data_IF_084847853208
#
_entry.id   IF_084847853208
#
_cell.length_a   1.000
_cell.length_b   1.000
_cell.length_c   1.000
_cell.angle_alpha   90.00
_cell.angle_beta   90.00
_cell.angle_gamma   90.00
#
_symmetry.space_group_name_H-M   'P 1'
#
loop_
_entity.id
_entity.type
_entity.pdbx_description
1 polymer ?
#
# COMPACT_ATOMS: atom_id res chain seq x y z
N UNK A 1 10.47 4.42 -10.73
CA UNK A 1 10.87 3.26 -9.46
C UNK A 1 10.91 2.34 -9.85
N UNK A 2 11.96 1.45 -9.43
CA UNK A 2 12.04 0.10 -9.57
C UNK A 2 11.92 -0.23 -7.99
N UNK A 3 10.70 -0.86 -7.78
CA UNK A 3 10.67 -1.83 -6.17
C UNK A 3 11.60 -3.11 -6.32
N UNK A 4 12.11 -3.08 -5.49
CA UNK A 4 12.72 -4.39 -4.65
C UNK A 4 12.50 -5.42 -3.84
N UNK A 5 11.60 -6.73 -3.50
CA UNK A 5 11.81 -7.38 -2.73
C UNK A 5 12.62 -7.52 -1.91
N UNK A 6 13.06 -7.64 -0.81
CA UNK A 6 14.42 -7.64 0.02
C UNK A 6 13.86 -8.85 1.53
N UNK A 7 14.18 -10.10 2.05
CA UNK A 7 14.12 -10.12 2.89
C UNK A 7 15.56 -9.46 4.26
N UNK A 8 16.11 -9.00 3.82
CA UNK A 8 17.42 -8.42 4.91
C UNK A 8 16.73 -7.13 5.34
N UNK A 9 15.96 -6.58 4.22
CA UNK A 9 15.42 -4.93 4.82
C UNK A 9 14.14 -4.65 4.21
N UNK A 10 13.36 -5.99 4.68
CA UNK A 10 11.69 -5.69 4.59
C UNK A 10 10.90 -4.62 4.62
N UNK A 11 11.93 -3.44 4.94
CA UNK A 11 10.58 -2.01 4.93
C UNK A 11 11.20 -1.34 4.40
N UNK A 12 10.01 -0.29 3.73
CA UNK A 12 10.70 0.71 2.81
C UNK A 12 10.77 1.91 3.45
N UNK A 13 11.92 2.43 3.26
CA UNK A 13 12.03 4.06 3.56
C UNK A 13 11.23 5.39 3.15
N UNK A 14 11.56 5.63 4.53
CA UNK A 14 10.45 7.08 4.02
C UNK A 14 10.19 7.97 3.12
N UNK A 15 11.29 8.36 2.68
CA UNK A 15 11.72 8.73 1.37
C UNK A 15 11.27 7.81 0.22
N UNK A 16 11.17 6.92 -0.17
CA UNK A 16 10.64 5.77 -0.93
C UNK A 16 9.58 6.04 -1.10
N UNK A 17 9.02 5.39 0.17
CA UNK A 17 7.26 5.65 0.24
C UNK A 17 6.46 7.06 0.30
N UNK A 18 7.33 7.68 0.14
CA UNK A 18 6.45 8.95 0.00
C UNK A 18 6.63 9.25 -1.71
N UNK A 19 7.71 9.15 -1.87
CA UNK A 19 7.92 9.26 -3.65
C UNK A 19 7.05 8.23 -4.42
N UNK A 20 6.75 6.76 -3.99
CA UNK A 20 6.38 5.43 -4.54
C UNK A 20 5.01 6.52 -5.41
N UNK A 21 4.38 5.82 -6.87
CA UNK A 21 3.53 5.90 -7.56
C UNK A 21 2.68 4.60 -7.80
N UNK A 22 1.45 5.08 -7.78
CA UNK A 22 0.61 3.37 -8.21
C UNK A 22 0.88 3.10 -9.24
N UNK A 23 1.62 3.47 -10.74
CA UNK A 23 2.57 3.49 -11.44
C UNK A 23 3.30 2.37 -11.26
N UNK A 24 4.31 2.83 -10.10
CA UNK A 24 5.19 1.79 -10.00
C UNK A 24 5.02 0.00 -9.04
N UNK A 25 3.57 0.60 -8.81
CA UNK A 25 2.91 -0.91 -8.24
C UNK A 25 2.35 -1.57 -9.56
N UNK A 26 1.96 -0.64 -10.47
CA UNK A 26 1.63 -1.29 -11.15
C UNK A 26 3.03 -2.10 -11.71
N UNK A 27 3.56 -1.62 -12.36
CA UNK A 27 4.96 -2.26 -13.05
C UNK A 27 5.29 -3.22 -12.35
N UNK A 28 5.80 -3.18 -10.83
CA UNK A 28 5.82 -4.31 -10.43
C UNK A 28 5.27 -5.48 -10.67
N UNK A 29 3.57 -5.08 -10.39
CA UNK A 29 2.37 -6.65 -10.09
C UNK A 29 2.75 -7.02 -12.01
N UNK A 30 3.30 -6.46 -12.80
CA UNK A 30 3.05 -7.06 -14.22
C UNK A 30 4.22 -7.70 -14.47
N UNK A 31 5.82 -7.10 -14.22
CA UNK A 31 7.14 -7.85 -14.31
C UNK A 31 7.38 -8.89 -13.15
N UNK A 32 6.28 -9.37 -12.00
CA UNK A 32 6.74 -10.25 -10.93
C UNK A 32 6.22 -11.74 -10.98
N UNK A 33 6.47 -12.33 -10.58
CA UNK A 33 5.85 -13.59 -10.30
C UNK A 33 4.68 -13.39 -9.01
N UNK A 34 3.85 -14.47 -8.88
CA UNK A 34 3.23 -14.87 -7.85
C UNK A 34 3.39 -14.34 -6.34
N UNK A 35 4.79 -15.00 -6.10
CA UNK A 35 5.27 -15.22 -4.45
C UNK A 35 5.69 -13.30 -4.51
N UNK A 36 6.12 -12.84 -5.38
CA UNK A 36 6.89 -11.53 -5.23
C UNK A 36 5.83 -10.56 -4.98
N UNK A 37 4.19 -10.74 -5.76
CA UNK A 37 3.43 -10.63 -5.75
C UNK A 37 2.87 -9.84 -4.29
N UNK A 38 2.92 -10.88 -3.48
CA UNK A 38 2.08 -11.11 -2.35
C UNK A 38 3.10 -10.73 -1.48
N UNK A 39 4.77 -10.77 -1.51
CA UNK A 39 5.69 -10.39 -1.03
C UNK A 39 5.77 -8.51 -0.65
N UNK A 40 5.34 -7.96 -1.82
CA UNK A 40 5.36 -6.65 -1.94
C UNK A 40 4.08 -6.23 -0.94
N UNK A 41 3.06 -6.94 -0.96
CA UNK A 41 1.74 -6.34 -0.04
C UNK A 41 2.67 -6.62 1.47
N UNK A 42 3.33 -7.97 1.80
CA UNK A 42 3.35 -7.77 3.31
C UNK A 42 4.73 -6.94 3.51
N UNK A 43 5.52 -6.37 2.45
CA UNK A 43 6.38 -5.77 3.06
C UNK A 43 6.02 -3.94 3.26
N UNK A 44 4.74 -3.75 2.27
CA UNK A 44 3.72 -2.80 2.69
C UNK A 44 3.54 -2.74 3.95
N UNK A 45 2.78 -4.05 4.87
CA UNK A 45 2.21 -4.27 5.93
C UNK A 45 3.03 -4.17 7.05
N UNK A 46 4.53 -4.24 7.05
CA UNK A 46 5.37 -4.52 7.91
C UNK A 46 5.83 -2.76 7.88
N UNK A 47 5.91 -2.28 7.01
CA UNK A 47 6.19 -0.51 6.58
C UNK A 47 5.00 0.00 7.42
N UNK A 48 3.95 -0.13 6.84
CA UNK A 48 2.56 0.32 7.59
C UNK A 48 3.03 0.30 9.44
N UNK A 49 3.34 -0.68 10.22
CA UNK A 49 3.67 -1.21 11.25
C UNK A 49 4.93 -0.07 11.29
N UNK A 50 5.95 -0.41 11.06
CA UNK A 50 6.80 0.87 12.05
C UNK A 50 6.63 2.10 11.50
N UNK A 51 6.73 2.69 10.69
CA UNK A 51 5.64 3.98 10.63
C UNK A 51 4.61 4.43 11.55
N UNK A 52 3.54 3.44 11.92
CA UNK A 52 2.70 3.79 13.16
C UNK A 52 3.33 3.84 13.91
N UNK A 53 4.42 2.97 14.37
CA UNK A 53 5.21 2.92 15.91
C UNK A 53 6.39 4.33 15.90
N UNK A 54 6.79 4.59 15.07
CA UNK A 54 8.01 6.24 15.17
C UNK A 54 6.94 7.08 14.92
N UNK A 55 5.78 6.96 14.88
CA UNK A 55 4.53 8.53 14.63
C UNK A 55 4.75 8.97 13.30
N UNK A 56 4.96 8.02 12.48
CA UNK A 56 5.31 8.78 11.08
C UNK A 56 3.98 8.90 10.68
N UNK A 57 3.20 9.35 10.76
CA UNK A 57 1.38 9.46 10.01
C UNK A 57 1.89 9.54 8.67
N UNK A 58 2.22 10.55 7.73
CA UNK A 58 2.51 10.76 6.52
C UNK A 58 2.54 9.38 5.98
N UNK A 59 3.62 8.88 5.87
CA UNK A 59 4.60 7.61 5.34
C UNK A 59 3.28 6.69 5.72
N UNK A 60 3.13 6.56 6.62
CA UNK A 60 1.90 4.90 7.58
C UNK A 60 0.63 5.03 6.60
N UNK A 61 0.31 6.14 6.22
CA UNK A 61 -0.68 6.58 5.44
C UNK A 61 -0.80 6.08 3.91
N UNK A 62 0.48 6.83 3.41
CA UNK A 62 0.81 5.81 2.12
C UNK A 62 1.11 4.75 1.97
N UNK A 63 1.37 4.09 2.87
CA UNK A 63 1.67 2.47 3.10
C UNK A 63 0.17 1.68 3.20
N UNK A 64 -0.86 2.12 3.80
CA UNK A 64 -1.97 1.53 4.14
C UNK A 64 -3.19 1.79 2.62
N UNK A 65 -2.65 3.15 1.84
CA UNK A 65 -3.33 3.78 0.85
C UNK A 65 -2.82 2.63 -0.44
N UNK A 66 -1.31 2.28 -0.97
CA UNK A 66 -0.74 1.47 -1.25
C UNK A 66 -1.80 -0.18 -1.06
N UNK A 67 -1.86 -0.64 -0.08
CA UNK A 67 -2.31 -1.77 -0.03
C UNK A 67 -3.52 -1.71 0.12
N UNK A 68 -4.58 -0.75 0.11
CA UNK A 68 -5.81 -0.41 -0.41
C UNK A 68 -6.22 -0.62 -1.83
N UNK A 69 -4.79 -0.12 -2.55
CA UNK A 69 -5.25 0.00 -3.74
C UNK A 69 -4.58 -1.43 -4.76
N UNK A 70 -3.70 -1.87 -3.88
CA UNK A 70 -3.54 -3.28 -4.47
C UNK A 70 -4.27 -4.39 -4.01
N UNK A 71 -5.30 -4.43 -2.64
CA UNK A 71 -6.14 -5.40 -2.59
C UNK A 71 -7.20 -5.00 -3.96
N UNK A 72 -7.55 -3.78 -4.24
CA UNK A 72 -8.68 -3.74 -4.81
C UNK A 72 -8.40 -3.81 -6.92
N UNK A 73 -7.45 -3.43 -7.02
CA UNK A 73 -6.99 -3.82 -8.45
C UNK A 73 -6.04 -4.52 -8.98
N UNK A 74 -4.86 -5.03 -8.14
CA UNK A 74 -3.99 -5.86 -8.94
C UNK A 74 -4.54 -7.47 -8.64
N UNK A 75 -4.41 -7.56 -6.49
CA UNK A 75 -4.18 -8.87 -6.16
C UNK A 75 -5.83 -9.68 -6.13
N UNK A 76 -6.86 -8.65 -5.84
CA UNK A 76 -8.35 -9.07 -6.08
C UNK A 76 -8.48 -10.53 -5.49
N UNK A 77 -8.11 -10.46 -3.83
CA UNK A 77 -8.39 -11.88 -3.07
C UNK A 77 -9.73 -11.59 -2.61
N UNK A 78 -10.14 -13.05 -2.40
CA UNK A 78 -11.25 -13.05 -1.61
C UNK A 78 -11.86 -12.41 -0.32
N UNK A 79 -12.61 -11.50 -0.76
CA UNK A 79 -13.16 -9.88 0.51
C UNK A 79 -12.61 -8.76 -0.10
N UNK A 80 -11.58 -8.37 -1.13
CA UNK A 80 -11.01 -8.01 -1.87
C UNK A 80 -11.79 -6.31 -1.30
N UNK A 81 -12.80 -5.92 -1.91
CA UNK A 81 -13.66 -4.64 -1.52
C UNK A 81 -13.22 -4.48 -0.26
N UNK A 82 -13.95 -5.79 0.96
CA UNK A 82 -14.14 -5.10 2.32
C UNK A 82 -12.34 -4.68 2.63
N UNK A 83 -11.55 -5.51 2.57
CA UNK A 83 -10.20 -5.58 2.95
C UNK A 83 -9.83 -3.95 2.24
N UNK A 84 -9.94 -3.86 1.25
CA UNK A 84 -9.45 -2.70 0.36
C UNK A 84 -10.49 -1.23 1.35
N UNK A 85 -11.26 -1.35 1.61
CA UNK A 85 -12.17 -0.27 2.30
C UNK A 85 -11.44 -0.43 3.87
N UNK A 86 -11.16 -1.05 4.80
CA UNK A 86 -10.48 -1.09 5.46
C UNK A 86 -9.16 -0.14 5.46
N UNK A 87 -8.24 -0.82 4.91
CA UNK A 87 -7.24 -0.41 4.62
C UNK A 87 -7.59 1.61 4.24
N UNK A 88 -8.15 1.77 3.55
CA UNK A 88 -8.42 2.61 2.61
C UNK A 88 -8.91 3.60 3.83
N UNK A 89 -9.39 3.39 4.95
CA UNK A 89 -10.15 4.32 6.37
C UNK A 89 -8.75 4.42 7.29
N UNK A 90 -7.88 3.27 7.12
CA UNK A 90 -6.34 3.48 8.10
C UNK A 90 -6.59 4.72 7.33
N UNK A 91 -5.67 4.72 6.11
CA UNK A 91 -5.10 5.88 5.55
C UNK A 91 -5.65 6.91 5.66
N UNK A 92 -6.62 6.86 5.46
CA UNK A 92 -7.63 8.48 5.88
C UNK A 92 -7.04 8.56 7.17
N UNK A 93 -7.84 7.82 8.31
CA UNK A 93 -7.31 8.62 9.76
C UNK A 93 -5.84 8.77 10.05
N UNK A 94 -4.74 8.20 9.22
CA UNK A 94 -4.04 8.95 9.30
C UNK A 94 -2.87 9.80 8.67
N UNK A 95 -4.24 10.17 7.68
CA UNK A 95 -3.89 11.48 6.47
C UNK A 95 -4.63 11.87 5.70
N UNK A 96 -5.20 12.68 6.02
CA UNK A 96 -6.36 12.57 5.20
C UNK A 96 -6.49 13.88 4.11
N UNK A 97 -6.72 12.80 2.47
CA UNK A 97 -5.95 13.98 1.35
C UNK A 97 -7.23 13.63 0.63
N UNK A 98 -7.39 14.35 -0.77
CA UNK A 98 -8.36 13.91 -1.54
C UNK A 98 -8.05 12.84 -2.34
N UNK A 99 -7.12 12.17 -2.57
CA UNK A 99 -6.77 11.41 -3.30
C UNK A 99 -7.45 9.57 -2.58
N UNK A 100 -6.99 10.28 -1.64
CA UNK A 100 -7.08 8.99 -0.59
C UNK A 100 -9.05 8.79 -0.54
N UNK A 101 -9.88 9.88 -0.52
CA UNK A 101 -10.86 10.22 -0.20
C UNK A 101 -11.87 9.81 -1.40
N UNK A 102 -11.36 9.99 -2.99
CA UNK A 102 -11.54 9.82 -4.36
C UNK A 102 -11.36 8.26 -4.48
N UNK A 103 -10.63 7.66 -4.05
CA UNK A 103 -10.68 5.89 -3.66
C UNK A 103 -11.18 5.65 -2.58
N UNK A 104 -11.37 5.75 -2.13
CA UNK A 104 -12.39 5.69 -0.83
C UNK A 104 -13.81 5.30 -1.51
N UNK A 105 -14.43 6.64 -2.10
CA UNK A 105 -15.70 6.33 -2.92
C UNK A 105 -15.78 5.04 -3.85
N UNK A 106 -14.46 4.64 -4.81
CA UNK A 106 -14.55 3.93 -5.43
C UNK A 106 -14.52 2.68 -5.09
N UNK A 107 -13.81 2.30 -3.95
CA UNK A 107 -13.91 1.27 -3.58
C UNK A 107 -15.39 0.63 -2.50
N UNK A 108 -15.97 1.89 -2.38
CA UNK A 108 -17.39 1.43 -1.55
C UNK A 108 -18.91 1.69 -2.92
N UNK A 109 -18.12 1.83 -3.88
CA UNK A 109 -19.17 1.42 -5.09
C UNK A 109 -19.30 0.20 -5.86
#
# INVERSE_FOLDING_TARGET
MNIQISFDHPYFDEETILAMTLQDLDCFYGAENEVNRLNLFFMLEASLHKFQAANRREAAARCAFFMAYYLFIALTPPASCELAAFYIDQALELDDTPEYRQWQKSIAE
#
